data_IF_220887357666
#
_entry.id   IF_220887357666
#
_cell.length_a   1.000
_cell.length_b   1.000
_cell.length_c   1.000
_cell.angle_alpha   90.00
_cell.angle_beta   90.00
_cell.angle_gamma   90.00
#
_symmetry.space_group_name_H-M   'P 1'
#
loop_
_entity.id
_entity.type
_entity.pdbx_description
1 polymer ?
#
# COMPACT_ATOMS: atom_id res chain seq x y z
N UNK A 1 18.02 12.96 25.14
CA UNK A 1 17.23 12.45 24.74
C UNK A 1 16.11 13.08 24.15
N UNK A 2 16.29 13.47 22.92
CA UNK A 2 15.16 14.31 22.66
C UNK A 2 13.42 13.35 22.36
N UNK A 3 12.60 14.09 23.19
CA UNK A 3 11.06 13.84 23.39
C UNK A 3 9.80 14.14 22.38
N UNK A 4 9.05 13.47 22.07
CA UNK A 4 8.08 14.29 20.78
C UNK A 4 7.52 15.56 21.47
N UNK A 5 7.63 15.72 23.38
CA UNK A 5 6.61 17.36 23.22
C UNK A 5 7.84 18.70 23.10
N UNK A 6 9.00 17.90 23.11
CA UNK A 6 9.93 19.38 22.79
C UNK A 6 10.98 19.35 21.50
N UNK A 7 10.33 18.37 20.52
CA UNK A 7 10.07 18.31 19.34
C UNK A 7 8.45 19.40 18.64
N UNK A 8 7.72 19.10 19.02
CA UNK A 8 6.49 19.33 18.94
C UNK A 8 6.59 21.12 19.53
N UNK A 9 7.66 21.58 20.12
CA UNK A 9 7.72 23.13 21.36
C UNK A 9 8.46 23.76 20.01
N UNK A 10 9.34 22.60 19.71
CA UNK A 10 10.20 23.29 18.39
C UNK A 10 9.70 23.72 17.01
N UNK A 11 8.32 23.27 16.52
CA UNK A 11 8.02 23.48 15.77
C UNK A 11 6.82 23.92 15.09
N UNK A 12 6.33 24.63 14.14
CA UNK A 12 5.48 25.67 13.76
C UNK A 12 4.64 24.32 13.53
N UNK A 13 3.28 25.07 13.70
CA UNK A 13 1.73 23.97 13.68
C UNK A 13 1.55 24.66 12.01
N UNK A 14 1.78 23.32 11.19
CA UNK A 14 1.94 23.81 9.71
C UNK A 14 0.32 24.23 9.60
N UNK A 15 0.08 25.19 9.12
CA UNK A 15 -1.24 26.07 8.25
C UNK A 15 -1.55 24.92 7.43
N UNK A 16 -2.60 24.53 7.57
CA UNK A 16 -3.37 23.63 6.49
C UNK A 16 -3.71 23.78 5.36
N UNK A 17 -2.54 23.39 4.53
CA UNK A 17 -2.98 23.41 3.13
C UNK A 17 -3.53 22.38 2.93
N UNK A 18 -4.32 22.51 1.79
CA UNK A 18 -5.21 21.71 1.18
C UNK A 18 -4.28 20.36 0.66
N UNK A 19 -2.73 20.85 0.65
CA UNK A 19 -1.98 19.63 -0.09
C UNK A 19 -0.88 19.35 1.12
N UNK A 20 -0.21 18.43 0.96
CA UNK A 20 0.78 18.45 1.98
C UNK A 20 1.77 18.32 0.72
N UNK A 21 3.39 18.68 1.59
CA UNK A 21 4.39 18.70 0.17
C UNK A 21 4.74 17.22 0.09
N UNK A 22 5.43 17.07 -1.22
CA UNK A 22 5.54 15.83 -1.36
C UNK A 22 7.03 15.47 -0.94
N UNK A 23 7.28 14.21 -0.77
CA UNK A 23 8.66 14.14 -0.08
C UNK A 23 10.01 14.26 -1.21
N UNK A 24 9.88 14.15 -2.36
CA UNK A 24 10.20 14.91 -3.33
C UNK A 24 11.05 16.31 -2.94
N UNK A 25 9.79 17.04 -2.96
CA UNK A 25 9.81 18.78 -2.52
C UNK A 25 11.20 18.50 -1.20
N UNK A 26 10.33 18.09 -0.02
CA UNK A 26 10.87 18.14 1.31
C UNK A 26 12.37 18.05 1.26
N UNK A 27 12.67 16.76 0.37
CA UNK A 27 14.17 16.23 -0.10
C UNK A 27 15.30 17.16 -0.43
N UNK A 28 14.17 18.09 -1.43
CA UNK A 28 14.95 19.33 -2.64
C UNK A 28 15.37 20.65 -1.67
N UNK A 29 14.04 20.96 -1.07
CA UNK A 29 14.06 22.39 -0.36
C UNK A 29 13.52 22.49 1.18
N UNK A 30 13.40 21.45 1.66
CA UNK A 30 13.56 21.47 3.17
C UNK A 30 14.57 21.67 3.70
N UNK A 31 14.62 21.98 4.89
CA UNK A 31 15.68 22.13 5.80
C UNK A 31 15.40 20.72 6.90
N UNK A 32 16.04 19.62 7.15
CA UNK A 32 16.40 19.06 8.40
C UNK A 32 16.23 19.39 9.49
N UNK A 33 15.26 19.26 10.68
CA UNK A 33 15.75 19.67 11.72
C UNK A 33 16.23 18.55 12.54
N UNK A 34 15.49 17.58 12.55
CA UNK A 34 16.32 16.36 13.10
C UNK A 34 15.94 15.08 12.54
N UNK A 35 16.90 13.56 11.72
CA UNK A 35 16.75 12.57 11.42
C UNK A 35 17.08 11.69 12.14
N UNK A 36 16.55 10.52 12.05
CA UNK A 36 17.10 9.11 12.93
C UNK A 36 16.71 7.93 11.70
N UNK A 37 18.05 7.42 11.07
CA UNK A 37 18.06 5.90 10.68
C UNK A 37 17.68 4.74 12.02
N UNK A 38 16.87 4.19 11.69
CA UNK A 38 16.37 3.01 12.43
C UNK A 38 16.76 1.98 11.99
N UNK A 39 16.79 1.63 11.02
CA UNK A 39 17.78 0.40 9.72
C UNK A 39 18.09 0.65 8.62
N UNK A 40 18.75 -0.13 7.98
CA UNK A 40 19.20 0.20 6.73
C UNK A 40 18.19 0.56 5.73
N UNK A 41 17.43 0.61 5.50
CA UNK A 41 16.41 0.56 4.61
C UNK A 41 15.01 1.78 5.31
N UNK A 42 15.61 2.00 6.77
CA UNK A 42 14.40 3.03 7.35
C UNK A 42 14.65 3.63 7.60
N UNK A 43 14.11 4.97 7.73
CA UNK A 43 14.55 6.76 8.07
C UNK A 43 13.57 7.43 8.43
N UNK A 44 13.54 7.86 8.95
CA UNK A 44 12.40 8.99 9.95
C UNK A 44 13.09 10.45 9.87
N UNK A 45 12.56 11.73 9.11
CA UNK A 45 13.10 12.87 9.26
C UNK A 45 12.02 14.11 9.31
N UNK A 46 12.52 14.96 10.17
CA UNK A 46 11.36 15.89 10.49
C UNK A 46 12.00 17.10 9.93
N UNK A 47 11.56 17.85 9.58
CA UNK A 47 11.73 18.91 8.78
C UNK A 47 11.31 20.32 9.31
N UNK A 48 12.00 21.86 8.99
CA UNK A 48 11.92 22.55 10.06
C UNK A 48 10.55 23.25 9.96
N UNK A 49 9.90 23.04 8.48
CA UNK A 49 8.45 23.31 8.14
C UNK A 49 7.10 22.34 9.23
N UNK A 50 7.50 21.72 10.50
CA UNK A 50 6.76 20.99 10.86
C UNK A 50 6.32 19.63 10.15
N UNK A 51 6.57 19.13 9.23
CA UNK A 51 6.38 18.09 8.41
C UNK A 51 7.24 16.66 8.66
N UNK A 52 6.73 15.66 8.83
CA UNK A 52 7.88 14.57 8.68
C UNK A 52 8.04 14.03 7.79
N UNK A 53 9.10 13.60 7.37
CA UNK A 53 8.76 12.17 6.47
C UNK A 53 9.85 10.49 6.92
N UNK A 54 8.61 9.84 6.48
CA UNK A 54 8.62 8.27 6.75
C UNK A 54 9.49 7.72 5.42
N UNK A 55 10.60 7.07 5.45
CA UNK A 55 10.72 6.26 4.49
C UNK A 55 11.54 4.80 4.77
N UNK A 56 10.93 3.81 4.19
CA UNK A 56 11.22 1.96 4.14
C UNK A 56 11.33 2.07 2.96
N UNK A 57 11.96 0.73 2.38
CA UNK A 57 12.79 0.14 1.23
C UNK A 57 12.27 1.11 0.09
N UNK A 58 12.31 2.10 -0.37
CA UNK A 58 11.99 3.09 -1.10
C UNK A 58 10.34 3.80 -1.34
N UNK A 59 9.75 2.89 -0.66
CA UNK A 59 8.56 4.15 -0.60
C UNK A 59 9.03 5.19 0.95
N UNK A 60 7.78 6.20 0.66
CA UNK A 60 7.67 7.30 1.21
C UNK A 60 6.29 7.78 1.71
N UNK A 61 6.42 8.29 2.65
CA UNK A 61 5.05 9.42 3.03
C UNK A 61 5.44 10.76 3.86
N UNK A 62 4.90 11.33 3.58
CA UNK A 62 4.94 13.18 4.23
C UNK A 62 3.56 12.85 5.20
N UNK A 63 4.02 13.37 6.29
CA UNK A 63 2.79 14.32 7.41
C UNK A 63 3.27 15.15 8.59
N UNK A 64 2.04 15.79 9.06
CA UNK A 64 2.20 16.93 9.71
C UNK A 64 2.94 16.02 11.13
N UNK A 65 3.97 16.32 12.18
CA UNK A 65 3.82 15.75 13.50
C UNK A 65 2.84 16.03 14.40
N UNK A 66 2.02 17.46 13.96
CA UNK A 66 0.69 17.23 14.94
C UNK A 66 -0.60 16.49 14.19
N UNK A 67 -0.23 15.73 13.44
CA UNK A 67 -1.51 14.41 13.30
C UNK A 67 -1.02 13.52 13.87
N UNK A 68 0.16 13.01 14.67
CA UNK A 68 0.18 11.66 15.79
C UNK A 68 -0.32 12.40 16.73
N UNK A 69 -1.60 12.00 17.37
CA UNK A 69 -2.32 12.09 18.73
C UNK A 69 -1.78 10.69 19.06
N UNK A 70 -3.21 10.34 19.73
CA UNK A 70 -3.73 8.89 20.89
C UNK A 70 -3.13 8.01 19.34
N UNK A 71 -2.59 6.61 19.75
CA UNK A 71 -2.44 5.50 18.59
C UNK A 71 -3.46 4.35 19.14
N UNK A 72 -3.66 4.30 18.26
CA UNK A 72 -4.89 2.91 18.11
C UNK A 72 -4.20 1.93 17.09
N UNK A 73 -4.37 0.20 18.09
CA UNK A 73 -3.73 -0.43 16.86
C UNK A 73 -5.09 -1.10 16.54
N UNK A 74 -4.99 -1.63 15.28
CA UNK A 74 -6.17 -2.13 14.26
C UNK A 74 -6.88 -3.56 14.83
N UNK A 75 -6.05 -3.90 16.00
CA UNK A 75 -6.86 -5.23 16.39
C UNK A 75 -6.64 -5.52 17.69
N UNK A 76 -6.60 -4.51 18.46
CA UNK A 76 -6.74 -4.00 19.79
C UNK A 76 -7.74 -2.62 20.11
N UNK A 77 -8.61 -3.18 21.17
CA UNK A 77 -9.55 -1.82 21.33
C UNK A 77 -8.57 -0.58 22.81
N UNK A 78 -7.34 -1.51 22.68
CA UNK A 78 -6.47 -0.22 23.53
C UNK A 78 -5.91 0.85 22.61
N UNK A 79 -5.93 1.94 23.39
CA UNK A 79 -5.72 3.08 23.00
C UNK A 79 -4.28 3.68 23.13
N UNK A 80 -3.45 3.76 22.70
CA UNK A 80 -2.27 4.52 24.22
C UNK A 80 -2.57 6.05 23.79
N UNK A 81 -2.18 6.48 24.74
CA UNK A 81 -2.08 8.09 24.85
C UNK A 81 -1.48 8.68 23.97
N UNK A 82 -1.68 10.17 23.91
CA UNK A 82 -0.64 11.38 22.94
C UNK A 82 0.54 11.27 24.43
N UNK A 83 0.15 12.04 25.56
CA UNK A 83 0.80 12.11 26.90
C UNK A 83 2.08 10.87 26.86
N UNK A 84 1.66 9.64 26.38
CA UNK A 84 2.54 8.78 26.99
C UNK A 84 4.00 9.22 25.65
N UNK A 85 3.45 9.05 24.62
CA UNK A 85 3.87 9.69 23.68
C UNK A 85 5.19 10.68 23.58
N UNK A 86 4.23 11.66 24.10
CA UNK A 86 5.42 13.63 24.39
C UNK A 86 6.35 13.00 25.52
N UNK A 87 6.43 11.91 26.13
CA UNK A 87 7.73 11.62 27.06
C UNK A 87 8.71 10.34 26.71
N UNK A 88 8.27 9.90 25.62
CA UNK A 88 9.29 8.92 24.85
C UNK A 88 9.91 9.88 23.49
N UNK A 89 10.36 8.93 23.44
CA UNK A 89 11.69 9.67 21.89
C UNK A 89 10.84 9.69 20.99
N UNK A 90 11.02 10.93 20.27
CA UNK A 90 10.62 12.12 19.31
C UNK A 90 10.01 10.98 18.43
N UNK A 91 11.14 10.11 17.62
CA UNK A 91 10.76 9.38 16.35
C UNK A 91 9.55 7.85 16.77
N UNK A 92 9.00 7.53 17.90
CA UNK A 92 8.65 6.16 18.11
C UNK A 92 7.37 6.43 17.44
N UNK A 93 6.08 7.43 17.97
CA UNK A 93 5.13 7.63 17.47
C UNK A 93 5.11 8.17 15.64
N UNK A 94 6.40 8.50 15.40
CA UNK A 94 6.71 9.26 14.32
C UNK A 94 5.83 8.00 12.98
N UNK A 95 7.33 7.13 13.48
CA UNK A 95 7.70 5.78 12.92
C UNK A 95 5.76 5.36 12.67
N UNK A 96 5.17 4.96 13.83
CA UNK A 96 4.18 3.81 13.72
C UNK A 96 2.97 4.67 12.78
N UNK A 97 3.11 6.17 12.87
CA UNK A 97 1.96 6.59 11.95
C UNK A 97 2.86 7.03 10.40
N UNK A 98 4.03 6.71 9.89
CA UNK A 98 4.39 6.47 9.00
C UNK A 98 4.83 4.84 8.39
N UNK A 99 4.60 3.86 9.08
CA UNK A 99 4.35 2.71 8.53
C UNK A 99 2.73 2.67 8.45
N UNK A 100 1.52 2.74 9.43
CA UNK A 100 0.44 2.57 8.90
C UNK A 100 -0.19 3.54 7.96
N UNK A 101 0.18 4.88 7.43
CA UNK A 101 0.15 5.80 6.25
C UNK A 101 0.85 4.69 4.80
N UNK A 102 2.03 3.98 4.81
CA UNK A 102 2.44 3.29 3.83
C UNK A 102 1.75 2.32 3.56
N UNK A 103 1.01 1.73 4.49
CA UNK A 103 0.13 -0.11 4.51
C UNK A 103 -1.34 0.80 3.52
N UNK A 104 -1.80 1.73 4.49
CA UNK A 104 -2.78 1.94 4.07
C UNK A 104 -3.02 2.38 2.19
N UNK A 105 -1.95 2.97 2.08
CA UNK A 105 -1.41 3.44 0.38
C UNK A 105 -1.45 2.20 -0.14
N UNK A 106 -0.48 1.52 0.40
CA UNK A 106 -0.61 0.12 -0.11
C UNK A 106 -1.17 -0.80 -0.40
N UNK A 107 -2.96 -0.89 0.35
CA UNK A 107 -3.84 -1.28 0.69
C UNK A 107 -4.73 -0.79 -0.20
N UNK A 108 -5.25 0.59 -0.50
CA UNK A 108 -5.91 1.64 -1.38
C UNK A 108 -5.35 1.29 -2.96
N UNK A 109 -4.03 1.08 -3.07
CA UNK A 109 -3.55 0.94 -4.34
C UNK A 109 -3.39 -0.93 -5.08
N UNK A 110 -4.10 -1.47 -3.93
CA UNK A 110 -4.04 -3.11 -4.44
C UNK A 110 -6.09 -3.04 -4.26
N UNK A 111 -6.49 -2.64 -3.52
CA UNK A 111 -7.89 -2.25 -4.09
C UNK A 111 -7.97 -2.15 -5.22
N UNK A 112 -7.57 -0.72 -5.74
CA UNK A 112 -7.78 0.10 -7.22
C UNK A 112 -7.51 -1.22 -8.15
N UNK A 113 -6.56 -2.20 -7.98
CA UNK A 113 -5.62 -2.91 -8.86
C UNK A 113 -6.72 -4.49 -8.80
N UNK A 114 -7.66 -4.70 -7.75
CA UNK A 114 -8.50 -6.14 -7.36
C UNK A 114 -9.62 -4.86 -8.35
N UNK A 115 -10.28 -5.77 -9.52
CA UNK A 115 -11.49 -5.77 -9.62
C UNK A 115 -12.32 -6.42 -9.02
N UNK A 116 -13.43 -5.72 -8.35
CA UNK A 116 -14.58 -6.39 -7.80
C UNK A 116 -14.97 -7.62 -8.24
N UNK A 117 -14.88 -8.79 -7.87
CA UNK A 117 -15.67 -9.97 -8.34
C UNK A 117 -16.97 -10.03 -8.88
N UNK A 118 -17.95 -8.93 -8.22
CA UNK A 118 -18.99 -9.24 -8.36
C UNK A 118 -19.19 -8.05 -10.25
N UNK A 119 -18.05 -6.69 -10.10
CA UNK A 119 -18.34 -6.63 -11.21
C UNK A 119 -17.89 -7.13 -12.61
N UNK A 120 -16.84 -7.80 -12.38
CA UNK A 120 -16.47 -9.01 -13.19
C UNK A 120 -17.45 -9.66 -13.55
N UNK A 121 -18.29 -10.68 -12.77
CA UNK A 121 -19.17 -11.74 -12.89
C UNK A 121 -20.54 -10.77 -14.20
N UNK A 122 -20.69 -9.86 -13.98
CA UNK A 122 -21.43 -9.30 -15.68
C UNK A 122 -20.69 -9.14 -16.86
N UNK A 123 -19.89 -8.68 -16.94
CA UNK A 123 -19.09 -9.06 -17.87
C UNK A 123 -17.98 -10.09 -18.92
N UNK A 124 -17.91 -10.97 -17.70
CA UNK A 124 -17.26 -12.46 -17.23
C UNK A 124 -18.23 -13.22 -17.66
N UNK A 125 -19.35 -13.38 -17.75
CA UNK A 125 -20.32 -14.14 -17.89
C UNK A 125 -20.22 -14.61 -19.76
N UNK A 126 -19.70 -13.37 -20.65
CA UNK A 126 -19.41 -13.75 -21.80
C UNK A 126 -18.14 -14.47 -21.79
N UNK A 127 -17.12 -13.90 -21.31
CA UNK A 127 -16.07 -14.35 -21.54
C UNK A 127 -15.83 -16.05 -20.62
N UNK A 128 -16.04 -15.98 -19.68
CA UNK A 128 -16.16 -17.38 -19.22
C UNK A 128 -17.02 -18.39 -20.14
N UNK A 129 -18.35 -18.11 -20.81
CA UNK A 129 -18.64 -18.98 -22.01
C UNK A 129 -17.94 -18.85 -22.78
N UNK A 130 -17.24 -17.93 -23.32
CA UNK A 130 -16.22 -17.98 -24.27
C UNK A 130 -14.58 -18.67 -23.97
N UNK A 131 -14.40 -18.81 -23.27
CA UNK A 131 -13.36 -20.09 -22.13
C UNK A 131 -13.83 -21.63 -22.44
N UNK A 132 -14.92 -21.85 -21.66
CA UNK A 132 -15.81 -22.89 -21.88
C UNK A 132 -15.93 -23.75 -23.45
N UNK A 133 -16.14 -22.57 -24.09
CA UNK A 133 -16.76 -23.00 -25.45
C UNK A 133 -15.15 -23.23 -26.46
N UNK A 134 -14.10 -22.41 -25.86
CA UNK A 134 -12.86 -22.86 -26.55
C UNK A 134 -12.41 -24.32 -25.49
N UNK A 135 -12.98 -24.38 -24.68
CA UNK A 135 -12.36 -26.01 -24.08
C UNK A 135 -13.27 -27.11 -24.69
N UNK A 136 -14.46 -27.13 -24.77
CA UNK A 136 -15.20 -28.11 -25.64
C UNK A 136 -14.91 -28.33 -26.90
N UNK A 137 -14.40 -27.29 -27.75
CA UNK A 137 -14.38 -27.38 -29.06
C UNK A 137 -12.53 -28.04 -28.70
N UNK A 138 -11.29 -27.68 -27.96
CA UNK A 138 -10.60 -28.37 -28.40
C UNK A 138 -10.54 -30.21 -27.39
N UNK A 139 -11.75 -30.30 -26.33
CA UNK A 139 -11.71 -31.82 -26.21
C UNK A 139 -12.66 -32.29 -27.72
N UNK A 140 -13.77 -31.62 -28.08
CA UNK A 140 -13.74 -32.56 -29.29
C UNK A 140 -13.40 -32.84 -30.41
N UNK A 141 -12.30 -32.03 -30.43
CA UNK A 141 -11.06 -32.42 -32.18
C UNK A 141 -10.42 -33.26 -31.23
N UNK A 142 -10.02 -33.47 -30.15
CA UNK A 142 -9.12 -34.47 -29.55
C UNK A 142 -10.21 -36.01 -30.13
N UNK A 143 -11.33 -35.73 -29.51
CA UNK A 143 -12.05 -36.89 -29.38
C UNK A 143 -11.74 -37.35 -31.04
N UNK A 144 -12.34 -36.54 -31.80
CA UNK A 144 -12.42 -36.81 -33.40
C UNK A 144 -11.07 -37.19 -33.49
N UNK A 145 -9.78 -37.19 -33.38
CA UNK A 145 -8.28 -37.60 -33.84
C UNK A 145 -8.82 -38.67 -33.10
N UNK A 146 -8.83 -39.07 -31.73
CA UNK A 146 -8.95 -40.40 -31.44
C UNK A 146 -9.87 -41.75 -32.63
N UNK A 147 -10.74 -41.07 -32.56
CA UNK A 147 -11.74 -41.94 -33.39
C UNK A 147 -11.24 -42.44 -34.70
N UNK A 148 -10.79 -40.77 -35.23
CA UNK A 148 -10.00 -41.11 -36.72
C UNK A 148 -9.12 -42.10 -36.60
N UNK A 149 -8.12 -42.34 -35.30
CA UNK A 149 -7.22 -43.30 -35.06
C UNK A 149 -7.56 -44.58 -35.28
N UNK A 150 -8.92 -45.01 -34.37
CA UNK A 150 -9.64 -46.09 -34.48
C UNK A 150 -10.25 -46.84 -35.38
N UNK A 151 -9.65 -46.07 -36.88
CA UNK A 151 -11.11 -46.37 -37.66
C UNK A 151 -9.68 -46.51 -38.62
N UNK A 152 -10.25 -48.17 -39.17
CA UNK A 152 -9.08 -48.16 -40.69
C UNK A 152 -9.36 -48.07 -41.74
N UNK A 153 -7.92 -48.15 -42.61
CA UNK A 153 -8.06 -47.57 -43.67
C UNK A 153 -9.50 -47.00 -44.85
N UNK A 154 -9.82 -48.21 -44.94
CA UNK A 154 -11.40 -48.30 -45.56
C UNK A 154 -12.39 -47.47 -44.94
N UNK A 155 -12.72 -47.23 -43.81
CA UNK A 155 -13.15 -46.41 -42.97
C UNK A 155 -13.10 -45.07 -43.19
N UNK A 156 -11.81 -44.84 -43.20
CA UNK A 156 -11.51 -43.41 -43.57
C UNK A 156 -11.94 -42.74 -44.65
N UNK A 157 -12.23 -43.57 -45.92
CA UNK A 157 -12.62 -43.19 -47.02
C UNK A 157 -14.20 -42.92 -47.79
N UNK A 158 -14.66 -43.25 -46.40
CA UNK A 158 -16.15 -42.87 -46.63
C UNK A 158 -17.13 -41.70 -46.26
#
# INVERSE_FOLDING_TARGET
MLTLAELKHFMPVPVLEENYPTAKYLKTHGTIFVSKSIATNVKISVYQNGYALYEISGLATVFPIWDCQNYRYEMEQNEISEQWFEKEAWYLRLILEGEDRINRNLETRQQRKSISYSAVSEEWGVLGSLEATVLETAIRKEMIQELLGLLTERQKEV
#
